data_IF_632984878684
#
_entry.id   IF_632984878684
#
_cell.length_a   1.000
_cell.length_b   1.000
_cell.length_c   1.000
_cell.angle_alpha   90.00
_cell.angle_beta   90.00
_cell.angle_gamma   90.00
#
_symmetry.space_group_name_H-M   'P 1'
#
loop_
_entity.id
_entity.type
_entity.pdbx_description
1 polymer ?
#
# COMPACT_ATOMS: atom_id res chain seq x y z
N UNK A 1 33.94 28.84 -21.66
CA UNK A 1 34.15 30.10 -21.47
C UNK A 1 33.37 30.28 -19.87
N UNK A 2 32.39 29.39 -19.81
CA UNK A 2 31.52 29.56 -18.35
C UNK A 2 32.40 29.54 -17.52
N UNK A 3 33.31 28.92 -17.60
CA UNK A 3 34.06 28.94 -16.07
C UNK A 3 35.29 30.46 -15.80
N UNK A 4 35.33 31.46 -16.97
CA UNK A 4 35.75 32.29 -17.02
C UNK A 4 34.82 33.34 -16.26
N UNK A 5 33.73 33.55 -16.46
CA UNK A 5 32.90 34.18 -16.46
C UNK A 5 32.33 34.02 -14.41
N UNK A 6 32.90 32.92 -14.08
CA UNK A 6 32.83 32.88 -12.65
C UNK A 6 34.36 32.42 -11.66
N UNK A 7 34.85 34.04 -12.36
CA UNK A 7 36.21 34.19 -11.60
C UNK A 7 35.93 34.94 -10.07
N UNK A 8 35.21 35.82 -10.17
CA UNK A 8 34.55 36.28 -9.31
C UNK A 8 34.13 35.85 -8.06
N UNK A 9 33.00 34.20 -8.90
CA UNK A 9 32.19 33.85 -7.54
C UNK A 9 33.01 32.54 -7.32
N UNK A 10 34.21 31.98 -7.98
CA UNK A 10 35.07 31.10 -6.83
C UNK A 10 35.80 30.99 -6.04
N UNK A 11 35.91 32.43 -5.90
CA UNK A 11 36.27 33.05 -3.81
C UNK A 11 35.01 32.83 -2.93
N UNK A 12 34.01 33.39 -3.37
CA UNK A 12 32.97 33.26 -2.88
C UNK A 12 32.22 31.47 -2.37
N UNK A 13 32.39 30.63 -3.63
CA UNK A 13 32.17 29.64 -3.53
C UNK A 13 32.83 28.67 -2.64
N UNK A 14 34.33 29.08 -2.89
CA UNK A 14 34.97 28.47 -1.80
C UNK A 14 34.75 28.72 -0.35
N UNK A 15 34.51 30.21 0.09
CA UNK A 15 34.49 30.99 1.52
C UNK A 15 33.09 30.71 2.07
N UNK A 16 32.52 30.05 1.46
CA UNK A 16 30.68 30.47 1.77
C UNK A 16 30.14 29.11 0.94
N UNK A 17 30.64 27.97 0.75
CA UNK A 17 29.92 26.97 0.58
C UNK A 17 29.87 25.86 1.06
N UNK A 18 28.62 25.28 1.52
CA UNK A 18 28.34 23.88 2.20
C UNK A 18 27.68 22.43 0.94
N UNK A 19 28.02 21.66 1.79
CA UNK A 19 27.58 20.89 0.90
C UNK A 19 25.88 19.68 1.45
N UNK A 20 25.14 19.10 1.17
CA UNK A 20 24.15 18.70 1.03
C UNK A 20 23.61 17.30 0.95
N UNK A 21 23.43 16.32 1.39
CA UNK A 21 23.11 14.71 1.44
C UNK A 21 21.46 15.22 0.20
N UNK A 22 22.18 14.21 -0.79
CA UNK A 22 20.74 14.31 -1.91
C UNK A 22 20.31 13.25 -2.19
N UNK A 23 20.10 12.59 -0.80
CA UNK A 23 20.06 10.91 -1.09
C UNK A 23 18.97 10.31 0.17
N UNK A 24 18.44 9.08 0.16
CA UNK A 24 18.13 8.62 1.00
C UNK A 24 17.07 9.60 2.16
N UNK A 25 17.48 9.24 3.71
CA UNK A 25 16.52 9.72 4.55
C UNK A 25 16.57 11.48 4.41
N UNK A 26 17.92 11.70 4.51
CA UNK A 26 18.23 13.36 4.38
C UNK A 26 17.09 14.20 3.62
N UNK A 27 17.14 13.56 2.93
CA UNK A 27 15.59 14.37 1.60
C UNK A 27 14.52 13.63 1.56
N UNK A 28 13.96 12.75 2.50
CA UNK A 28 12.79 12.10 2.81
C UNK A 28 12.59 10.84 1.77
N UNK A 29 13.32 10.28 0.94
CA UNK A 29 13.47 9.21 0.52
C UNK A 29 13.70 8.19 1.25
N UNK A 30 13.79 6.82 1.39
CA UNK A 30 14.12 5.34 1.86
C UNK A 30 15.75 5.26 1.88
N UNK A 31 16.14 4.73 2.78
CA UNK A 31 18.05 4.62 3.00
C UNK A 31 18.58 3.86 1.89
N UNK A 32 19.53 4.51 1.21
CA UNK A 32 19.86 3.96 0.13
C UNK A 32 19.22 4.51 -1.43
N UNK A 33 18.50 5.12 -1.27
CA UNK A 33 17.76 6.02 -2.70
C UNK A 33 18.42 7.17 -3.37
N UNK A 34 18.80 6.96 -4.28
CA UNK A 34 19.07 8.27 -4.85
C UNK A 34 18.08 8.78 -4.88
N UNK A 35 18.43 10.33 -4.83
CA UNK A 35 17.37 11.83 -5.00
C UNK A 35 16.97 12.24 -6.14
N UNK A 36 15.85 12.51 -6.48
CA UNK A 36 15.74 13.50 -7.76
C UNK A 36 15.01 14.68 -7.82
N UNK A 37 14.54 14.82 -8.96
CA UNK A 37 14.56 16.50 -9.12
C UNK A 37 13.15 17.07 -8.30
N UNK A 38 12.24 16.10 -7.70
CA UNK A 38 11.24 16.27 -7.64
C UNK A 38 11.44 16.59 -6.03
N UNK A 39 12.10 15.66 -5.59
CA UNK A 39 12.12 15.49 -4.21
C UNK A 39 13.18 16.85 -3.63
N UNK A 40 13.94 17.12 -4.28
CA UNK A 40 15.17 18.14 -4.39
C UNK A 40 13.92 19.48 -4.13
N UNK A 41 13.67 19.64 -5.29
CA UNK A 41 12.61 20.81 -5.26
C UNK A 41 11.53 20.96 -4.25
N UNK A 42 10.79 20.06 -3.87
CA UNK A 42 9.83 20.10 -2.38
C UNK A 42 10.74 20.47 -1.37
N UNK A 43 12.18 19.76 -1.41
CA UNK A 43 12.53 20.32 0.43
C UNK A 43 13.02 21.68 -0.03
N UNK A 44 14.04 22.12 -1.27
CA UNK A 44 14.65 23.36 -1.45
C UNK A 44 13.03 24.41 -1.17
N UNK A 45 12.32 24.28 -1.82
CA UNK A 45 11.23 25.27 -1.31
C UNK A 45 10.45 24.87 -0.30
N UNK A 46 10.20 23.99 0.58
CA UNK A 46 9.74 23.84 1.99
C UNK A 46 10.71 24.18 3.02
N UNK A 47 12.14 24.04 2.81
CA UNK A 47 12.99 24.98 3.69
C UNK A 47 13.13 23.79 4.62
N UNK A 48 12.76 22.51 4.89
CA UNK A 48 12.79 21.10 5.21
C UNK A 48 12.47 19.94 4.75
N UNK A 49 13.36 18.64 5.55
CA UNK A 49 12.97 17.02 4.34
C UNK A 49 11.13 17.12 4.24
N UNK A 50 10.99 16.70 3.34
CA UNK A 50 9.56 16.57 3.24
C UNK A 50 9.30 14.87 3.12
N UNK A 51 9.44 13.62 3.80
CA UNK A 51 9.16 12.92 3.53
C UNK A 51 8.26 12.13 2.53
N UNK A 52 8.76 11.54 2.02
CA UNK A 52 7.72 10.19 0.96
C UNK A 52 6.69 9.54 1.69
N UNK A 53 5.92 9.01 1.33
CA UNK A 53 4.37 8.23 1.63
C UNK A 53 5.44 6.90 2.32
N UNK A 54 6.63 6.39 1.67
CA UNK A 54 7.03 4.86 2.34
C UNK A 54 8.21 5.67 3.67
N UNK A 55 8.80 6.31 3.68
CA UNK A 55 9.24 6.46 4.79
C UNK A 55 8.61 7.53 6.07
N UNK A 56 7.80 8.27 5.70
CA UNK A 56 6.67 8.68 6.26
C UNK A 56 6.06 8.03 7.27
N UNK A 57 5.62 6.55 6.46
CA UNK A 57 4.47 5.50 6.95
C UNK A 57 5.56 4.94 8.24
N UNK A 58 6.64 4.42 7.43
CA UNK A 58 7.56 3.63 8.60
C UNK A 58 8.43 4.39 9.82
N UNK A 59 8.32 5.89 9.69
CA UNK A 59 8.93 6.61 10.82
C UNK A 59 7.65 6.63 11.83
N UNK A 60 6.24 7.02 11.26
CA UNK A 60 4.95 6.43 12.09
C UNK A 60 4.94 5.32 12.63
N UNK A 61 5.47 4.25 11.96
CA UNK A 61 5.24 3.11 13.09
C UNK A 61 6.54 2.91 14.26
N UNK A 62 7.82 3.38 14.01
CA UNK A 62 8.79 4.01 14.62
C UNK A 62 8.80 4.13 16.03
N UNK A 63 7.82 5.93 15.52
CA UNK A 63 7.43 6.78 17.05
C UNK A 63 6.26 6.17 16.97
N UNK A 64 5.63 5.25 16.91
CA UNK A 64 4.12 4.98 17.41
C UNK A 64 2.84 5.45 16.96
N UNK A 65 3.18 6.62 16.32
CA UNK A 65 2.15 7.27 15.90
C UNK A 65 0.81 6.92 14.95
N UNK A 66 1.32 6.44 14.15
CA UNK A 66 0.68 4.42 13.24
C UNK A 66 -0.64 4.15 14.26
N UNK A 67 0.13 3.83 15.44
CA UNK A 67 -1.39 3.06 16.15
C UNK A 67 -1.91 3.83 16.81
N UNK A 68 -2.18 5.52 16.45
CA UNK A 68 -2.91 6.17 16.83
C UNK A 68 -3.83 6.81 15.76
N UNK A 69 -3.51 6.30 14.17
CA UNK A 69 -4.03 6.85 13.23
C UNK A 69 -5.98 7.09 13.05
N UNK A 70 -6.63 7.31 13.23
CA UNK A 70 -7.48 7.82 13.27
C UNK A 70 -8.54 6.90 12.47
N UNK A 71 -8.04 7.03 10.69
CA UNK A 71 -8.68 5.61 9.80
C UNK A 71 -8.67 4.59 10.26
N UNK A 72 -7.26 3.71 10.43
CA UNK A 72 -6.98 2.80 11.00
C UNK A 72 -7.93 2.46 12.20
N UNK A 73 -7.85 3.42 13.25
CA UNK A 73 -8.83 3.01 14.43
C UNK A 73 -10.20 3.05 14.47
N UNK A 74 -10.73 3.86 13.15
CA UNK A 74 -11.93 3.96 12.95
C UNK A 74 -12.90 2.50 12.39
N UNK A 75 -11.78 1.97 11.27
CA UNK A 75 -12.05 0.68 10.72
C UNK A 75 -12.01 -0.37 11.81
N UNK A 76 -11.04 -0.69 12.84
CA UNK A 76 -10.73 -1.98 13.44
C UNK A 76 -11.99 -1.63 14.73
N UNK A 77 -12.61 -0.07 14.95
CA UNK A 77 -13.37 0.07 15.61
C UNK A 77 -14.84 -0.74 15.22
N UNK A 78 -15.28 -0.15 13.90
CA UNK A 78 -16.50 -0.55 13.73
C UNK A 78 -16.64 -2.05 13.04
N UNK A 79 -15.06 -2.84 12.87
CA UNK A 79 -15.12 -4.09 13.42
C UNK A 79 -15.74 -4.76 14.74
N UNK A 80 -15.13 -4.24 15.70
CA UNK A 80 -15.80 -4.70 17.02
C UNK A 80 -16.98 -4.13 16.85
N UNK A 81 -17.75 -2.87 17.25
CA UNK A 81 -18.71 -2.71 17.15
C UNK A 81 -20.21 -3.28 16.18
N UNK A 82 -19.65 -3.70 15.19
CA UNK A 82 -20.29 -4.83 13.80
C UNK A 82 -20.59 -6.11 14.67
N UNK A 83 -18.92 -6.92 14.72
CA UNK A 83 -18.87 -8.22 15.03
C UNK A 83 -18.66 -8.71 13.53
N UNK A 84 -18.18 -7.61 12.66
CA UNK A 84 -17.87 -7.63 11.36
C UNK A 84 -16.46 -7.89 10.99
N UNK A 85 -15.60 -8.29 9.89
CA UNK A 85 -14.42 -8.56 9.69
C UNK A 85 -13.71 -7.52 9.30
N UNK A 86 -12.12 -7.84 9.52
CA UNK A 86 -11.54 -7.08 8.96
C UNK A 86 -10.31 -7.15 7.72
N UNK A 87 -10.22 -6.68 6.66
CA UNK A 87 -9.69 -7.34 5.84
C UNK A 87 -8.71 -5.93 5.23
N UNK A 88 -7.05 -7.00 5.33
CA UNK A 88 -6.19 -6.28 5.01
C UNK A 88 -5.61 -6.73 3.44
N UNK A 89 -5.57 -5.81 2.33
CA UNK A 89 -5.08 -6.50 1.09
C UNK A 89 -4.07 -5.46 0.75
N UNK A 90 -3.50 -5.65 -0.20
CA UNK A 90 -2.46 -4.91 -0.91
C UNK A 90 -1.38 -5.89 -1.67
N UNK A 91 -0.24 -5.04 -2.23
CA UNK A 91 0.90 -5.75 -2.77
C UNK A 91 1.77 -6.57 -1.80
N UNK A 92 1.95 -7.90 -1.78
CA UNK A 92 2.89 -8.42 -1.07
C UNK A 92 3.77 -8.88 -1.40
N UNK A 93 4.90 -7.53 -0.90
CA UNK A 93 6.11 -7.44 -1.47
C UNK A 93 7.19 -6.25 -0.85
N UNK A 94 8.40 -6.85 -0.95
CA UNK A 94 9.56 -6.03 -0.37
C UNK A 94 9.88 -4.75 -1.02
N UNK A 95 9.64 -4.50 -2.02
CA UNK A 95 9.94 -4.00 -3.18
C UNK A 95 10.39 -2.52 -2.97
N UNK A 96 9.54 -2.12 -2.05
CA UNK A 96 8.89 -0.67 -1.70
C UNK A 96 8.25 0.02 -2.73
N UNK A 97 7.80 -0.54 -3.77
CA UNK A 97 7.50 0.49 -4.78
C UNK A 97 5.78 0.87 -4.65
N UNK A 98 5.09 0.04 -4.12
CA UNK A 98 3.50 0.03 -4.00
C UNK A 98 2.85 0.08 -2.41
N UNK A 99 3.97 -0.98 -1.73
CA UNK A 99 3.78 -1.32 -0.23
C UNK A 99 5.02 -1.69 0.13
N UNK A 100 4.99 -2.06 1.10
CA UNK A 100 5.92 -2.65 2.58
C UNK A 100 4.83 -3.68 3.45
N UNK A 101 5.76 -5.09 3.29
CA UNK A 101 5.25 -5.93 4.38
C UNK A 101 5.39 -5.77 6.16
N UNK A 102 6.07 -4.82 5.91
CA UNK A 102 6.33 -4.54 7.81
C UNK A 102 4.98 -2.80 7.98
N UNK A 103 4.77 -2.55 6.97
CA UNK A 103 3.54 -1.75 6.88
C UNK A 103 1.87 -2.72 7.26
N UNK A 104 2.13 -3.76 6.49
CA UNK A 104 1.28 -4.96 6.97
C UNK A 104 1.60 -5.40 8.22
N UNK A 105 2.55 -5.77 8.56
CA UNK A 105 2.76 -6.41 10.17
C UNK A 105 2.56 -5.53 11.07
N UNK A 106 2.37 -3.96 10.92
CA UNK A 106 2.07 -3.40 11.73
C UNK A 106 0.22 -3.13 11.82
N UNK A 107 -0.11 -3.31 10.58
CA UNK A 107 -1.91 -3.41 10.62
C UNK A 107 -2.01 -4.66 11.46
N UNK A 108 -1.27 -6.09 11.40
CA UNK A 108 -1.44 -6.57 12.23
C UNK A 108 -1.40 -6.72 13.54
N UNK A 109 -0.29 -6.15 14.01
CA UNK A 109 -0.25 -6.11 15.49
C UNK A 109 -0.98 -5.04 15.95
N UNK A 110 -1.65 -4.00 15.09
CA UNK A 110 -2.67 -3.00 15.86
C UNK A 110 -3.82 -4.01 15.75
N UNK A 111 -4.36 -4.90 14.62
CA UNK A 111 -5.41 -5.71 15.17
C UNK A 111 -5.60 -6.44 16.27
N UNK A 112 -4.20 -6.97 16.86
CA UNK A 112 -3.84 -8.35 17.69
C UNK A 112 -4.16 -7.51 19.21
N UNK A 113 -3.69 -6.16 19.24
CA UNK A 113 -4.08 -5.19 20.44
C UNK A 113 -5.48 -5.30 20.39
N UNK A 114 -5.89 -4.32 19.32
CA UNK A 114 -7.37 -4.40 19.77
C UNK A 114 -8.31 -5.43 19.79
N UNK A 115 -7.71 -6.57 19.62
CA UNK A 115 -8.13 -7.76 20.00
C UNK A 115 -9.03 -8.66 18.75
N UNK A 116 -8.96 -8.03 17.77
CA UNK A 116 -10.08 -8.49 16.55
C UNK A 116 -9.78 -10.10 16.29
N UNK A 117 -10.80 -10.56 16.22
CA UNK A 117 -10.44 -12.28 16.08
C UNK A 117 -11.19 -12.73 14.17
N UNK A 118 -11.62 -11.66 13.60
CA UNK A 118 -11.85 -12.43 11.88
C UNK A 118 -10.65 -11.38 11.57
N UNK A 119 -9.75 -11.30 11.02
CA UNK A 119 -8.60 -10.59 10.25
C UNK A 119 -8.05 -11.71 9.38
N UNK A 120 -8.95 -10.83 7.68
CA UNK A 120 -8.29 -11.36 6.69
C UNK A 120 -7.62 -11.02 6.00
N UNK A 121 -6.57 -11.78 4.72
CA UNK A 121 -5.28 -11.04 4.42
C UNK A 121 -5.63 -11.23 2.93
N UNK A 122 -5.60 -10.17 1.70
CA UNK A 122 -5.98 -10.93 0.70
C UNK A 122 -4.58 -10.96 -0.27
N UNK A 123 -3.47 -11.44 -0.39
CA UNK A 123 -2.39 -11.30 -0.72
C UNK A 123 -2.33 -10.98 -2.06
N UNK A 124 -1.87 -9.93 -2.82
CA UNK A 124 -2.01 -9.83 -4.11
C UNK A 124 -0.47 -9.81 -4.32
N UNK A 125 0.58 -10.63 -5.28
CA UNK A 125 1.73 -11.30 -5.93
C UNK A 125 2.48 -10.35 -6.77
N UNK A 126 3.60 -9.98 -6.64
CA UNK A 126 4.50 -8.48 -6.83
C UNK A 126 4.92 -9.81 -8.45
N UNK A 127 6.60 -10.14 -8.48
CA UNK A 127 7.16 -10.45 -9.46
C UNK A 127 7.60 -9.96 -10.72
N UNK A 128 7.20 -8.38 -10.22
CA UNK A 128 7.50 -7.26 -11.56
C UNK A 128 8.54 -6.30 -10.23
N UNK A 129 8.45 -5.65 -8.77
CA UNK A 129 8.92 -5.01 -8.45
C UNK A 129 10.49 -5.85 -7.62
N UNK A 130 9.46 -7.31 -7.35
CA UNK A 130 10.72 -8.51 -6.58
C UNK A 130 10.51 -9.40 -7.58
N UNK A 131 11.86 -10.42 -7.44
CA UNK A 131 11.48 -11.88 -8.02
C UNK A 131 10.49 -12.57 -8.47
N UNK A 132 10.21 -13.07 -9.89
CA UNK A 132 8.91 -13.70 -10.32
C UNK A 132 8.48 -14.51 -9.35
N UNK A 133 9.20 -15.35 -8.39
CA UNK A 133 8.91 -16.47 -7.64
C UNK A 133 9.11 -16.12 -5.91
N UNK A 134 9.49 -15.03 -5.47
CA UNK A 134 9.41 -14.43 -4.48
C UNK A 134 8.21 -14.62 -3.36
N UNK A 135 7.10 -14.15 -3.71
CA UNK A 135 5.69 -14.34 -3.72
C UNK A 135 5.33 -15.08 -2.06
N UNK A 136 5.82 -16.69 -2.67
CA UNK A 136 5.46 -17.98 -1.48
C UNK A 136 6.17 -17.32 -0.31
N UNK A 137 7.88 -17.37 -0.57
CA UNK A 137 7.83 -16.76 0.59
C UNK A 137 7.68 -15.70 1.20
N UNK A 138 6.99 -14.35 0.87
CA UNK A 138 6.42 -13.47 1.68
C UNK A 138 5.48 -13.94 1.62
N UNK A 139 4.68 -14.46 1.68
CA UNK A 139 3.43 -15.34 1.96
C UNK A 139 3.52 -16.16 3.20
N UNK A 140 4.66 -17.13 3.41
CA UNK A 140 5.18 -17.91 4.38
C UNK A 140 5.03 -16.67 5.67
N UNK A 141 6.36 -15.66 5.50
CA UNK A 141 6.55 -15.08 6.55
C UNK A 141 5.31 -14.27 6.81
N UNK A 142 3.90 -13.79 6.08
CA UNK A 142 2.87 -13.31 6.57
C UNK A 142 2.54 -14.49 7.49
N UNK A 143 1.94 -15.78 6.91
CA UNK A 143 1.32 -16.83 7.73
C UNK A 143 1.98 -17.21 9.20
N UNK A 144 3.27 -17.05 9.36
CA UNK A 144 4.57 -16.93 10.41
C UNK A 144 3.84 -15.58 11.47
N UNK A 145 3.82 -14.49 10.97
CA UNK A 145 3.70 -13.39 11.40
C UNK A 145 1.90 -13.64 12.26
N UNK A 146 1.27 -14.47 11.66
CA UNK A 146 -0.23 -13.91 12.20
C UNK A 146 -0.08 -15.11 12.73
N UNK A 147 0.79 -15.94 13.02
CA UNK A 147 0.99 -17.12 14.12
C UNK A 147 1.21 -16.74 15.76
N UNK A 148 2.80 -15.84 15.20
CA UNK A 148 2.94 -15.03 16.07
C UNK A 148 2.37 -14.05 17.16
N UNK A 149 1.42 -13.45 16.42
CA UNK A 149 0.31 -12.48 16.66
C UNK A 149 -1.11 -13.19 17.53
N UNK A 150 -1.06 -14.31 17.18
CA UNK A 150 -2.07 -14.99 17.14
C UNK A 150 -3.80 -14.59 16.05
N UNK A 151 -3.28 -13.76 15.43
CA UNK A 151 -4.45 -12.98 14.61
C UNK A 151 -4.11 -12.68 13.04
N UNK A 152 -4.89 -12.98 12.22
CA UNK A 152 -5.00 -12.88 10.67
C UNK A 152 -4.69 -14.16 9.79
N UNK A 153 -5.63 -14.47 8.87
CA UNK A 153 -5.33 -15.47 8.21
C UNK A 153 -5.41 -15.32 6.48
N UNK A 154 -4.19 -16.18 5.63
CA UNK A 154 -4.72 -16.11 4.35
C UNK A 154 -6.15 -16.28 3.56
N UNK A 155 -6.78 -15.51 3.07
CA UNK A 155 -8.24 -15.79 2.35
C UNK A 155 -7.86 -15.85 0.88
N UNK A 156 -6.93 -14.83 0.21
CA UNK A 156 -7.17 -14.98 -1.28
C UNK A 156 -5.39 -14.95 -1.13
N UNK A 157 -5.20 -15.68 -2.14
CA UNK A 157 -3.90 -15.30 -3.04
C UNK A 157 -3.94 -15.01 -4.76
N UNK A 158 -3.12 -13.66 -5.29
CA UNK A 158 -3.42 -13.23 -7.11
C UNK A 158 -2.72 -12.52 -6.71
N UNK A 159 -2.16 -12.64 -8.67
CA UNK A 159 -0.81 -11.92 -9.10
C UNK A 159 -2.10 -10.39 -9.01
N UNK A 160 -0.98 -9.54 -9.08
CA UNK A 160 -0.97 -8.20 -9.75
C UNK A 160 -1.57 -7.86 -10.61
N UNK A 161 -1.39 -8.86 -11.53
CA UNK A 161 -2.25 -8.54 -13.13
C UNK A 161 -3.51 -8.47 -12.80
N UNK A 162 -4.11 -9.33 -11.87
CA UNK A 162 -5.62 -9.11 -11.88
C UNK A 162 -6.33 -7.66 -10.54
N UNK A 163 -5.29 -8.03 -10.20
CA UNK A 163 -5.73 -6.74 -8.77
C UNK A 163 -5.17 -5.39 -8.63
N UNK A 164 -4.13 -5.30 -9.49
CA UNK A 164 -3.82 -3.80 -9.80
C UNK A 164 -3.89 -3.32 -11.07
N UNK A 165 -4.48 -3.48 -12.02
CA UNK A 165 -4.75 -3.29 -12.73
C UNK A 165 -4.85 -1.28 -13.32
N UNK A 166 -4.90 -0.88 -14.03
CA UNK A 166 -4.57 0.38 -14.26
C UNK A 166 -4.68 1.72 -15.53
N UNK A 167 -5.25 0.22 -16.49
CA UNK A 167 -5.82 0.26 -18.04
C UNK A 167 -6.62 0.13 -18.20
N UNK A 168 -7.88 0.04 -17.14
CA UNK A 168 -9.46 -0.19 -17.17
C UNK A 168 -9.68 -1.79 -17.81
N UNK A 169 -8.58 -2.78 -18.05
CA UNK A 169 -8.99 -3.80 -18.48
C UNK A 169 -10.13 -4.82 -16.89
N UNK A 170 -11.45 -4.45 -17.18
CA UNK A 170 -11.99 -4.89 -16.12
C UNK A 170 -12.48 -6.18 -16.29
N UNK A 171 -11.74 -7.10 -17.24
CA UNK A 171 -12.10 -8.60 -17.22
C UNK A 171 -11.13 -9.05 -16.10
N UNK A 172 -10.02 -8.44 -16.21
CA UNK A 172 -9.36 -8.69 -14.97
C UNK A 172 -9.14 -8.63 -13.34
N UNK A 173 -9.66 -7.43 -13.52
CA UNK A 173 -10.41 -6.76 -12.40
C UNK A 173 -11.21 -7.29 -11.86
N UNK A 174 -12.44 -8.08 -12.61
CA UNK A 174 -13.63 -8.44 -11.91
C UNK A 174 -13.19 -9.89 -11.66
N UNK A 175 -12.43 -10.66 -12.09
CA UNK A 175 -11.76 -11.97 -11.42
C UNK A 175 -11.11 -11.75 -10.08
N UNK A 176 -10.56 -10.42 -9.99
CA UNK A 176 -9.96 -10.42 -8.53
C UNK A 176 -11.28 -9.56 -7.72
N UNK A 177 -12.07 -8.99 -8.11
CA UNK A 177 -13.22 -8.66 -7.09
C UNK A 177 -14.17 -10.35 -6.91
N UNK A 178 -14.25 -10.94 -7.87
CA UNK A 178 -15.03 -12.05 -7.74
C UNK A 178 -14.85 -12.99 -6.61
N UNK A 179 -13.04 -13.21 -6.82
CA UNK A 179 -12.18 -13.81 -5.87
C UNK A 179 -12.30 -12.74 -4.41
N UNK A 180 -12.68 -12.05 -4.23
CA UNK A 180 -12.92 -11.07 -2.87
C UNK A 180 -13.91 -11.00 -2.13
N UNK A 181 -14.90 -11.55 -3.27
CA UNK A 181 -16.56 -10.57 -2.79
C UNK A 181 -17.53 -12.27 -2.85
N UNK A 182 -17.03 -12.81 -3.81
CA UNK A 182 -17.95 -14.38 -4.08
C UNK A 182 -17.02 -15.32 -3.84
N UNK A 183 -15.91 -15.52 -3.57
CA UNK A 183 -15.13 -16.73 -3.32
C UNK A 183 -14.90 -17.13 -4.76
N UNK A 184 -14.80 -16.69 -5.62
CA UNK A 184 -14.64 -17.68 -7.08
C UNK A 184 -13.45 -17.15 -7.58
N UNK A 185 -12.74 -18.65 -7.50
CA UNK A 185 -11.67 -18.62 -7.90
C UNK A 185 -10.97 -20.17 -8.22
N UNK A 186 -9.48 -20.34 -7.77
CA UNK A 186 -9.01 -21.70 -7.54
C UNK A 186 -9.13 -21.83 -5.98
N UNK A 187 -9.76 -23.27 -5.88
CA UNK A 187 -9.64 -23.34 -4.64
C UNK A 187 -8.75 -24.14 -3.63
N UNK A 188 -7.94 -24.07 -2.96
CA UNK A 188 -7.18 -24.40 -2.24
C UNK A 188 -6.55 -23.54 -0.95
N UNK A 189 -6.88 -24.67 0.31
CA UNK A 189 -6.88 -23.93 1.82
C UNK A 189 -5.31 -24.33 2.17
N UNK A 190 -4.51 -24.64 1.20
CA UNK A 190 -2.92 -24.03 1.78
C UNK A 190 -2.40 -23.03 0.34
N UNK A 191 -2.41 -21.84 0.75
CA UNK A 191 -1.62 -20.77 0.17
C UNK A 191 -0.36 -21.01 -0.51
N UNK A 192 0.39 -21.80 0.57
CA UNK A 192 1.66 -22.25 -0.13
C UNK A 192 2.07 -23.54 -1.79
N UNK A 193 0.94 -24.43 -0.80
CA UNK A 193 0.98 -25.29 -2.04
C UNK A 193 0.24 -25.00 -3.51
N UNK A 194 -0.57 -23.89 -3.15
CA UNK A 194 -1.48 -23.58 -4.93
C UNK A 194 -0.38 -22.24 -5.19
N UNK A 195 0.59 -22.01 -4.59
CA UNK A 195 1.27 -20.90 -5.33
C UNK A 195 2.15 -21.91 -5.90
N UNK A 196 2.92 -22.52 -5.03
CA UNK A 196 4.03 -23.76 -5.95
C UNK A 196 3.01 -24.46 -7.41
N UNK A 197 2.36 -25.08 -6.82
CA UNK A 197 1.09 -25.48 -8.40
C UNK A 197 1.45 -24.62 -9.84
N UNK A 198 0.74 -23.00 -9.44
CA UNK A 198 1.09 -22.17 -10.16
C UNK A 198 2.68 -22.31 -10.68
N UNK A 199 3.73 -22.31 -9.87
CA UNK A 199 5.02 -22.32 -10.29
C UNK A 199 5.13 -23.27 -11.27
N UNK A 200 4.84 -24.73 -10.94
CA UNK A 200 4.91 -25.88 -11.56
C UNK A 200 4.63 -26.16 -12.69
N UNK A 201 3.25 -24.92 -12.78
CA UNK A 201 2.69 -24.71 -14.32
C UNK A 201 3.18 -23.48 -15.31
N UNK A 202 4.60 -23.29 -14.80
CA UNK A 202 5.26 -21.80 -15.17
C UNK A 202 4.19 -20.68 -15.06
N UNK A 203 3.36 -20.19 -14.49
CA UNK A 203 3.19 -19.10 -13.59
C UNK A 203 3.49 -18.16 -12.78
N UNK A 204 4.20 -17.51 -12.98
CA UNK A 204 4.63 -16.84 -11.82
C UNK A 204 3.67 -15.51 -10.90
N UNK A 205 4.32 -15.12 -9.76
CA UNK A 205 3.98 -13.99 -9.02
C UNK A 205 3.02 -13.18 -9.40
N UNK A 206 3.23 -12.19 -10.81
CA UNK A 206 2.52 -11.41 -11.44
C UNK A 206 1.20 -12.16 -11.78
N UNK A 207 1.11 -13.26 -12.43
CA UNK A 207 0.19 -13.76 -13.51
C UNK A 207 -0.79 -14.62 -12.13
N UNK A 208 -0.33 -15.19 -11.00
CA UNK A 208 -1.15 -15.71 -10.26
C UNK A 208 -2.59 -15.72 -10.15
N UNK A 209 -3.40 -16.86 -11.18
CA UNK A 209 -4.85 -16.73 -10.76
C UNK A 209 -5.60 -16.54 -9.22
N UNK A 210 -6.92 -15.95 -9.46
CA UNK A 210 -7.04 -15.36 -8.11
C UNK A 210 -7.37 -17.29 -7.32
N UNK A 211 -6.76 -17.15 -6.38
CA UNK A 211 -6.93 -18.50 -5.39
C UNK A 211 -7.71 -18.20 -4.10
N UNK A 212 -8.86 -19.16 -3.60
CA UNK A 212 -9.09 -18.87 -2.56
C UNK A 212 -9.05 -19.70 -1.35
N UNK A 213 -8.47 -19.54 -0.30
CA UNK A 213 -7.72 -19.83 0.35
C UNK A 213 -8.65 -20.51 2.27
N UNK A 214 -9.48 -19.57 2.20
CA UNK A 214 -10.40 -19.41 3.23
C UNK A 214 -11.78 -18.81 3.00
N UNK A 215 -12.80 -19.49 2.86
CA UNK A 215 -14.36 -18.89 2.31
C UNK A 215 -14.96 -18.37 2.88
N UNK A 216 -14.79 -18.09 4.53
CA UNK A 216 -14.75 -16.82 5.66
C UNK A 216 -14.67 -15.95 5.65
N UNK A 217 -13.21 -16.03 4.99
CA UNK A 217 -12.50 -14.41 4.78
C UNK A 217 -12.82 -13.93 3.51
N UNK A 218 -14.27 -13.65 3.28
CA UNK A 218 -14.94 -13.00 1.55
C UNK A 218 -14.88 -11.90 2.51
N UNK A 219 -15.16 -10.56 1.64
CA UNK A 219 -15.89 -9.33 1.66
C UNK A 219 -17.08 -9.29 1.87
N UNK A 220 -17.58 -8.89 2.98
CA UNK A 220 -19.00 -8.42 2.62
C UNK A 220 -19.80 -7.37 3.63
N UNK A 221 -21.49 -7.10 3.29
CA UNK A 221 -21.59 -5.87 4.15
C UNK A 221 -20.95 -5.68 5.62
N UNK A 222 -20.97 -4.18 5.65
CA UNK A 222 -20.16 -3.87 7.09
C UNK A 222 -19.14 -3.94 7.18
N UNK A 223 -18.18 -4.84 6.51
CA UNK A 223 -16.89 -4.94 7.31
C UNK A 223 -15.81 -3.64 6.90
N UNK A 224 -14.96 -3.94 7.41
CA UNK A 224 -14.13 -2.99 7.02
C UNK A 224 -13.20 -3.88 6.29
N UNK A 225 -12.07 -2.82 5.18
CA UNK A 225 -11.15 -2.91 4.59
C UNK A 225 -9.96 -2.12 4.76
N UNK A 226 -8.63 -2.20 4.70
CA UNK A 226 -7.46 -1.09 4.47
C UNK A 226 -6.96 -1.93 3.35
N UNK A 227 -6.39 -1.02 2.64
CA UNK A 227 -5.60 -1.35 0.99
C UNK A 227 -4.22 -0.48 1.67
N UNK A 228 -3.12 -1.37 2.41
CA UNK A 228 -2.02 -0.89 2.68
C UNK A 228 -0.84 -0.57 1.71
N UNK A 229 -1.36 -0.22 0.17
CA UNK A 229 -0.40 0.16 -0.72
C UNK A 229 -0.69 1.56 -0.56
N UNK A 230 0.63 2.20 -0.85
CA UNK A 230 1.00 3.83 -0.38
C UNK A 230 1.17 4.77 -2.03
N UNK A 231 1.30 3.65 -3.22
CA UNK A 231 1.17 4.75 -4.42
C UNK A 231 -0.05 4.06 -4.96
N UNK A 232 -0.96 5.28 -5.32
CA UNK A 232 -2.03 5.09 -5.85
C UNK A 232 -2.46 4.79 -7.17
N UNK A 233 -1.67 4.60 -8.01
CA UNK A 233 -1.61 4.76 -9.26
C UNK A 233 -2.85 3.47 -9.76
N UNK A 234 -2.30 1.94 -9.49
CA UNK A 234 -2.58 0.71 -9.55
C UNK A 234 -3.32 0.44 -8.55
N UNK A 235 -4.18 1.65 -7.62
CA UNK A 235 -4.80 1.01 -6.19
C UNK A 235 -6.16 1.63 -6.67
N UNK A 236 -6.67 2.61 -7.97
CA UNK A 236 -7.91 3.76 -8.01
C UNK A 236 -8.84 2.61 -8.20
N UNK A 237 -8.58 1.64 -9.10
CA UNK A 237 -9.70 0.82 -10.44
C UNK A 237 -10.06 -0.05 -9.12
N UNK A 238 -9.36 -0.87 -8.56
CA UNK A 238 -10.14 -1.91 -7.28
C UNK A 238 -10.87 -1.10 -6.45
N UNK A 239 -10.28 -0.20 -5.66
CA UNK A 239 -10.83 0.94 -4.72
C UNK A 239 -12.28 0.90 -5.53
N UNK A 240 -12.69 2.10 -6.88
CA UNK A 240 -13.86 2.08 -6.83
C UNK A 240 -14.24 1.11 -7.48
N UNK A 241 -14.79 0.00 -7.60
CA UNK A 241 -15.20 -1.63 -7.75
C UNK A 241 -15.71 -1.53 -6.25
N UNK A 242 -15.17 -1.13 -5.21
CA UNK A 242 -15.81 -1.77 -3.97
C UNK A 242 -16.47 0.30 -3.45
N UNK A 243 -16.19 1.04 -3.70
CA UNK A 243 -16.20 2.24 -2.80
C UNK A 243 -17.39 3.28 -3.76
N UNK A 244 -17.48 3.10 -5.03
CA UNK A 244 -17.95 3.88 -5.89
C UNK A 244 -19.45 3.32 -5.96
N UNK A 245 -20.97 3.46 -5.54
CA UNK A 245 -21.92 3.16 -6.44
C UNK A 245 -22.25 3.26 -7.82
N UNK A 246 -21.92 4.55 -8.59
CA UNK A 246 -21.61 4.89 -10.02
C UNK A 246 -20.82 4.26 -10.78
N UNK A 247 -19.95 3.09 -10.13
CA UNK A 247 -18.97 1.80 -10.72
C UNK A 247 -19.75 1.38 -11.41
N UNK A 248 -19.54 1.48 -13.14
CA UNK A 248 -19.71 0.59 -14.33
C UNK A 248 -18.91 -0.25 -14.91
N UNK A 249 -17.63 -0.37 -14.59
CA UNK A 249 -16.19 -1.28 -15.10
C UNK A 249 -17.18 -3.23 -15.47
N UNK A 250 -17.91 -3.99 -14.08
CA UNK A 250 -18.57 -4.82 -14.46
C UNK A 250 -19.89 -4.87 -13.73
N UNK A 251 -20.65 -5.89 -13.62
CA UNK A 251 -21.84 -6.10 -12.85
C UNK A 251 -21.63 -6.21 -11.49
N UNK A 252 -21.88 -5.87 -10.47
CA UNK A 252 -21.37 -6.29 -9.06
C UNK A 252 -22.47 -5.19 -8.31
N UNK A 253 -22.85 -5.76 -7.06
CA UNK A 253 -23.49 -5.54 -6.18
C UNK A 253 -23.22 -4.81 -5.50
N UNK A 254 -23.84 -3.91 -4.81
CA UNK A 254 -23.12 -2.23 -3.91
C UNK A 254 -22.97 -2.33 -3.06
N UNK A 255 -22.38 -2.71 -1.76
CA UNK A 255 -22.97 -2.80 -0.37
C UNK A 255 -21.80 -1.87 0.58
N UNK A 256 -21.75 -1.27 1.61
CA UNK A 256 -21.33 -0.74 2.33
C UNK A 256 -20.42 -1.24 3.34
N UNK A 257 -18.94 -0.33 3.13
CA UNK A 257 -17.47 -0.68 3.78
C UNK A 257 -17.63 0.76 4.78
N UNK A 258 -16.68 -0.12 5.73
CA UNK A 258 -15.61 1.20 6.15
C UNK A 258 -14.22 0.96 5.56
N UNK A 259 -13.75 1.61 4.45
CA UNK A 259 -13.24 1.47 3.48
C UNK A 259 -11.69 2.52 3.68
N UNK A 260 -10.82 1.75 3.97
CA UNK A 260 -9.43 2.93 3.74
C UNK A 260 -8.98 3.20 2.74
N UNK A 261 -8.12 3.66 2.39
CA UNK A 261 -7.15 4.00 1.91
C UNK A 261 -5.34 4.54 2.56
N UNK A 262 -4.33 3.86 2.44
CA UNK A 262 -3.35 4.00 3.13
C UNK A 262 -3.10 5.35 2.76
N UNK A 263 -3.01 5.83 1.23
CA UNK A 263 -2.62 7.13 1.02
C UNK A 263 -3.74 7.80 0.10
N UNK A 264 -4.20 9.04 0.11
CA UNK A 264 -5.21 9.65 -0.85
C UNK A 264 -5.02 9.03 -2.83
N UNK A 265 -5.57 8.31 -2.80
CA UNK A 265 -5.98 7.74 -4.17
C UNK A 265 -6.01 8.57 -5.28
N UNK A 266 -7.20 9.42 -5.08
CA UNK A 266 -8.54 10.08 -5.67
C UNK A 266 -9.17 11.27 -5.02
N UNK A 267 -9.15 12.42 -4.57
CA UNK A 267 -9.44 13.47 -4.51
C UNK A 267 -11.61 13.25 -4.64
N UNK A 268 -11.47 12.43 -5.68
CA UNK A 268 -12.68 12.16 -6.45
C UNK A 268 -13.16 10.78 -6.14
N UNK A 269 -12.80 10.14 -4.92
CA UNK A 269 -13.24 8.99 -4.55
C UNK A 269 -13.97 8.87 -3.28
N UNK A 270 -15.59 8.65 -3.67
CA UNK A 270 -16.34 8.18 -2.25
C UNK A 270 -16.50 7.41 -1.45
N UNK A 271 -16.42 7.76 -0.46
CA UNK A 271 -17.03 6.67 0.50
C UNK A 271 -15.34 5.66 1.40
N UNK A 272 -14.10 6.75 1.24
CA UNK A 272 -13.33 6.47 1.72
C UNK A 272 -12.78 7.19 2.77
N UNK A 273 -12.10 6.47 3.71
CA UNK A 273 -11.20 7.37 4.97
C UNK A 273 -9.50 7.26 4.30
N UNK A 274 -8.81 8.38 4.08
CA UNK A 274 -7.77 8.22 3.91
C UNK A 274 -6.48 8.22 5.31
N UNK A 275 -5.60 7.37 5.50
CA UNK A 275 -5.12 6.93 6.49
C UNK A 275 -3.59 8.35 6.68
N UNK A 276 -3.25 8.67 5.56
CA UNK A 276 -1.74 8.96 5.32
C UNK A 276 -2.37 10.51 4.10
N UNK A 277 -3.30 11.23 4.34
CA UNK A 277 -3.52 12.60 3.54
C UNK A 277 -2.09 13.03 2.75
N UNK A 278 -1.98 13.98 1.56
CA UNK A 278 -1.40 14.29 0.96
C UNK A 278 -0.70 15.27 2.13
N UNK A 279 0.65 15.74 1.82
CA UNK A 279 0.58 16.73 3.27
C UNK A 279 1.23 18.09 2.08
N UNK A 280 0.40 19.08 2.62
CA UNK A 280 0.77 20.54 1.90
C UNK A 280 1.83 21.41 2.62
N UNK A 281 2.69 21.83 1.47
CA UNK A 281 3.79 22.41 2.50
C UNK A 281 3.69 23.65 2.72
N UNK A 282 3.36 23.95 3.72
CA UNK A 282 2.64 25.41 3.86
C UNK A 282 4.07 26.45 4.79
N UNK A 283 4.35 27.38 4.52
CA UNK A 283 5.54 28.31 5.34
C UNK A 283 6.83 27.96 4.24
N UNK A 284 6.51 28.15 2.65
CA UNK A 284 7.49 27.71 1.72
C UNK A 284 8.15 28.71 1.42
N UNK A 285 8.95 28.65 0.36
CA UNK A 285 9.36 30.01 -0.19
C UNK A 285 8.75 30.52 -0.92
N UNK A 286 7.73 29.57 -1.50
CA UNK A 286 6.98 30.63 -2.64
C UNK A 286 6.19 31.76 -2.08
N UNK A 287 5.89 30.86 -0.53
CA UNK A 287 4.47 31.69 0.33
C UNK A 287 4.98 32.97 1.16
N UNK A 288 6.63 32.64 1.04
CA UNK A 288 7.25 34.23 1.31
C UNK A 288 7.64 34.85 0.42
N UNK A 289 7.71 34.62 -0.81
CA UNK A 289 7.85 35.52 -1.62
C UNK A 289 6.97 36.22 -2.86
N UNK A 290 5.41 35.72 -2.56
CA UNK A 290 4.30 36.01 -2.92
C UNK A 290 3.97 37.30 -2.10
#
# INVERSE_FOLDING_TARGET
EILRCLVGSEMCIRDRNTTLQASGLDVGLPAGQMGNSEVGHTNIGGGRVVFQDLPRITRSIEDGTFFENPAYNKAMDDCIEKGSALHLYGLHSTGGVHSTLDHLYALLKMAHIKGLKRVYIHAFLDGRDTPPTSGRDFVAKTMEKCRELGVGKIATVMGRYYAMDRDKRWDRLENAYDALVYGEGVQDPDPIHAIEESYKNGVTDEFVEPIVCDKDGMISDNDSVIFFNYRPDRAREITRAFVDPAFDGFKREFFPLTYVCNTEYDATMPNVLVAFPRISVKNGLGEHLS
#
